data_IF_269463690365
#
_entry.id   IF_269463690365
#
_cell.length_a   1.000
_cell.length_b   1.000
_cell.length_c   1.000
_cell.angle_alpha   90.00
_cell.angle_beta   90.00
_cell.angle_gamma   90.00
#
_symmetry.space_group_name_H-M   'P 1'
#
loop_
_entity.id
_entity.type
_entity.pdbx_description
1 polymer ?
#
# COMPACT_ATOMS: atom_id res chain seq x y z
N UNK A 1 -39.55 -51.18 -9.58
CA UNK A 1 -39.23 -49.98 -9.08
C UNK A 1 -38.39 -49.91 -8.21
N UNK A 2 -37.85 -50.78 -7.19
CA UNK A 2 -36.66 -50.73 -6.08
C UNK A 2 -35.85 -50.99 -6.88
N UNK A 3 -34.83 -51.38 -7.90
CA UNK A 3 -33.72 -51.57 -8.90
C UNK A 3 -33.72 -50.14 -9.55
N UNK A 4 -35.08 -49.50 -10.25
CA UNK A 4 -34.67 -47.90 -11.10
C UNK A 4 -33.98 -47.24 -9.76
N UNK A 5 -34.84 -47.16 -8.41
CA UNK A 5 -34.24 -46.29 -7.24
C UNK A 5 -32.78 -46.37 -7.01
N UNK A 6 -32.13 -47.44 -6.93
CA UNK A 6 -30.90 -47.82 -6.56
C UNK A 6 -30.16 -47.24 -7.88
N UNK A 7 -30.10 -47.37 -8.85
CA UNK A 7 -29.55 -47.11 -9.92
C UNK A 7 -29.32 -45.33 -9.96
N UNK A 8 -30.80 -44.78 -9.76
CA UNK A 8 -30.78 -43.73 -9.61
C UNK A 8 -29.68 -42.69 -8.17
N UNK A 9 -30.27 -43.69 -7.42
CA UNK A 9 -29.92 -42.93 -5.97
C UNK A 9 -27.92 -43.14 -6.10
N UNK A 10 -27.47 -44.47 -6.92
CA UNK A 10 -25.78 -44.78 -7.39
C UNK A 10 -25.28 -43.16 -8.39
N UNK A 11 -26.11 -43.11 -9.12
CA UNK A 11 -25.75 -41.60 -10.07
C UNK A 11 -25.81 -40.27 -9.51
N UNK A 12 -26.35 -40.13 -8.73
CA UNK A 12 -26.55 -38.97 -7.75
C UNK A 12 -25.43 -38.93 -6.97
N UNK A 13 -24.79 -40.22 -5.95
CA UNK A 13 -23.37 -40.80 -5.34
C UNK A 13 -22.27 -40.42 -6.09
N UNK A 14 -22.16 -40.48 -7.24
CA UNK A 14 -21.32 -40.22 -8.31
C UNK A 14 -21.10 -39.03 -8.64
N UNK A 15 -21.98 -38.37 -8.81
CA UNK A 15 -21.29 -36.77 -9.16
C UNK A 15 -21.42 -35.59 -7.96
N UNK A 16 -21.36 -36.51 -6.92
CA UNK A 16 -20.82 -35.69 -6.27
C UNK A 16 -18.78 -35.47 -5.81
N UNK A 17 -18.07 -35.58 -6.33
CA UNK A 17 -16.62 -35.80 -6.89
C UNK A 17 -16.26 -34.73 -8.13
N UNK A 18 -17.10 -34.04 -8.97
CA UNK A 18 -16.49 -32.82 -9.51
C UNK A 18 -16.61 -31.37 -8.90
N UNK A 19 -16.51 -31.46 -7.32
CA UNK A 19 -16.21 -30.22 -7.22
C UNK A 19 -13.97 -30.24 -7.31
N UNK A 20 -14.37 -29.43 -9.07
CA UNK A 20 -13.21 -29.15 -9.59
C UNK A 20 -12.81 -27.51 -8.89
N UNK A 21 -12.89 -27.22 -7.82
CA UNK A 21 -12.08 -26.26 -6.71
C UNK A 21 -10.58 -26.58 -7.38
N UNK A 22 -10.30 -25.35 -8.41
CA UNK A 22 -8.72 -25.42 -8.78
C UNK A 22 -7.90 -24.62 -7.25
N UNK A 23 -7.50 -25.30 -6.57
CA UNK A 23 -6.93 -25.41 -5.47
C UNK A 23 -4.98 -24.91 -6.59
N UNK A 24 -5.46 -24.01 -7.12
CA UNK A 24 -3.98 -23.23 -7.33
C UNK A 24 -3.44 -22.54 -6.40
N UNK A 25 -3.15 -23.59 -5.49
CA UNK A 25 -2.11 -23.14 -4.63
C UNK A 25 -0.40 -23.25 -4.50
N UNK A 26 -0.55 -23.36 -6.19
CA UNK A 26 1.44 -22.86 -6.43
C UNK A 26 1.40 -21.46 -5.90
N UNK A 27 2.60 -21.36 -5.35
CA UNK A 27 3.22 -20.00 -5.51
C UNK A 27 3.05 -19.69 -7.22
N UNK A 28 2.04 -18.55 -7.37
CA UNK A 28 2.29 -17.93 -8.57
C UNK A 28 3.34 -17.43 -9.28
N UNK A 29 4.58 -17.94 -10.00
CA UNK A 29 5.39 -16.93 -10.53
C UNK A 29 5.21 -15.53 -11.38
N UNK A 30 4.39 -14.76 -10.89
CA UNK A 30 3.70 -13.61 -11.43
C UNK A 30 5.03 -12.90 -12.16
N UNK A 31 4.55 -12.50 -13.08
CA UNK A 31 5.53 -11.46 -13.46
C UNK A 31 5.25 -10.16 -12.67
N UNK A 32 6.35 -9.30 -13.00
CA UNK A 32 6.61 -8.18 -12.21
C UNK A 32 5.47 -6.99 -12.54
N UNK A 33 5.44 -6.08 -11.98
CA UNK A 33 4.14 -5.26 -12.45
C UNK A 33 4.23 -3.74 -12.07
N UNK A 34 4.16 -2.85 -12.97
CA UNK A 34 4.25 -1.65 -12.25
C UNK A 34 3.21 -1.53 -11.55
N UNK A 35 3.09 -0.91 -10.18
CA UNK A 35 1.91 -0.70 -9.58
C UNK A 35 1.30 0.77 -10.02
N UNK A 36 0.21 0.63 -9.80
CA UNK A 36 -0.63 1.72 -10.22
C UNK A 36 -1.08 2.70 -9.04
N UNK A 37 -1.88 4.03 -8.92
CA UNK A 37 -2.39 4.45 -8.02
C UNK A 37 -3.39 3.60 -7.35
N UNK A 38 -4.03 2.92 -5.99
CA UNK A 38 -4.38 2.90 -5.22
C UNK A 38 -5.62 4.02 -5.43
N UNK A 39 -5.72 4.91 -5.07
CA UNK A 39 -6.76 6.09 -5.41
C UNK A 39 -7.06 6.39 -6.45
N UNK A 40 -7.89 6.24 -6.91
CA UNK A 40 -7.97 6.79 -8.86
C UNK A 40 -8.39 7.93 -8.64
N UNK A 41 -9.47 8.76 -8.03
CA UNK A 41 -9.84 10.00 -7.90
C UNK A 41 -8.20 10.67 -7.99
N UNK A 42 -7.16 10.39 -7.33
CA UNK A 42 -6.03 11.40 -7.29
C UNK A 42 -5.74 12.23 -8.82
N UNK A 43 -5.70 10.97 -9.99
CA UNK A 43 -5.49 11.44 -11.44
C UNK A 43 -6.50 12.37 -11.70
N UNK A 44 -8.08 12.04 -11.15
CA UNK A 44 -9.09 12.82 -12.11
C UNK A 44 -9.46 13.76 -10.94
N UNK A 45 -8.28 14.87 -10.29
CA UNK A 45 -8.54 15.62 -9.35
C UNK A 45 -8.43 17.39 -10.00
N UNK A 46 -8.15 17.03 -11.67
CA UNK A 46 -8.01 18.36 -12.21
C UNK A 46 -6.67 18.82 -12.17
N UNK A 47 -6.11 19.87 -13.00
CA UNK A 47 -4.91 20.68 -13.37
C UNK A 47 -4.85 21.58 -12.24
N UNK A 48 -3.98 22.23 -12.01
CA UNK A 48 -3.68 23.66 -11.46
C UNK A 48 -3.38 24.42 -12.11
N UNK A 49 -4.19 25.71 -12.34
CA UNK A 49 -4.22 27.08 -12.79
C UNK A 49 -2.94 27.08 -13.27
N UNK A 50 -2.27 27.22 -12.16
CA UNK A 50 -0.69 27.45 -12.14
C UNK A 50 -0.15 26.46 -10.87
N UNK A 51 0.84 25.17 -11.75
CA UNK A 51 1.13 24.58 -10.92
C UNK A 51 2.52 24.95 -9.81
N UNK A 52 2.15 24.55 -8.88
CA UNK A 52 2.77 24.43 -7.62
C UNK A 52 4.11 23.55 -7.54
N UNK A 53 5.37 24.33 -7.54
CA UNK A 53 6.33 23.86 -7.76
C UNK A 53 6.96 23.14 -6.35
N UNK A 54 6.53 22.43 -5.97
CA UNK A 54 6.62 21.23 -4.45
C UNK A 54 8.40 20.27 -4.16
N UNK A 55 9.23 20.13 -3.29
CA UNK A 55 9.77 19.51 -2.50
C UNK A 55 9.74 18.55 -2.05
N UNK A 56 10.18 16.83 -1.81
CA UNK A 56 10.06 16.03 -0.57
C UNK A 56 11.45 16.25 -0.62
N UNK A 57 12.18 16.10 1.16
CA UNK A 57 13.34 15.75 1.32
C UNK A 57 12.85 14.15 1.87
N UNK A 58 14.15 12.82 2.03
CA UNK A 58 13.93 12.30 2.37
C UNK A 58 13.83 11.37 3.67
N UNK A 59 14.71 12.84 4.61
CA UNK A 59 14.45 13.04 6.00
C UNK A 59 13.19 13.86 6.33
N UNK A 60 12.16 14.10 5.65
CA UNK A 60 11.40 14.91 6.11
C UNK A 60 10.26 13.90 5.90
N UNK A 61 10.25 12.87 5.80
CA UNK A 61 8.54 11.81 5.53
C UNK A 61 9.24 10.62 5.78
N UNK A 62 8.94 10.24 7.35
CA UNK A 62 9.71 9.01 7.44
C UNK A 62 8.46 8.10 8.76
N UNK A 63 8.76 6.72 8.60
CA UNK A 63 8.19 6.01 9.58
C UNK A 63 8.59 6.89 11.36
N UNK A 64 7.83 7.12 11.68
CA UNK A 64 7.92 8.06 13.30
C UNK A 64 7.19 6.59 14.06
N UNK A 65 6.87 5.43 13.86
CA UNK A 65 6.13 4.41 14.56
C UNK A 65 6.43 3.36 15.95
N UNK A 66 7.99 3.28 15.08
CA UNK A 66 9.09 2.45 16.00
C UNK A 66 8.43 0.89 15.88
N UNK A 67 7.37 0.85 15.13
CA UNK A 67 7.02 -0.70 15.09
C UNK A 67 7.66 -1.31 14.35
N UNK A 68 7.83 -2.89 14.99
CA UNK A 68 8.73 -3.72 14.37
C UNK A 68 7.44 -4.93 14.13
N UNK A 69 7.98 -5.61 12.75
CA UNK A 69 7.17 -6.96 12.92
C UNK A 69 7.42 -8.01 13.59
N UNK A 70 6.03 -8.38 14.35
CA UNK A 70 6.29 -9.36 15.54
C UNK A 70 6.32 -10.69 14.75
N UNK A 71 7.20 -11.55 14.61
CA UNK A 71 7.36 -12.85 14.03
C UNK A 71 8.05 -13.77 14.96
N UNK A 72 7.29 -14.76 14.85
CA UNK A 72 7.27 -15.68 16.08
C UNK A 72 8.91 -16.98 15.66
N UNK A 73 9.43 -16.51 14.83
CA UNK A 73 10.71 -17.23 14.43
C UNK A 73 12.01 -16.84 14.10
N UNK A 74 11.95 -15.35 13.33
CA UNK A 74 13.20 -15.20 12.83
C UNK A 74 13.22 -13.66 12.45
N UNK A 75 12.43 -12.88 12.85
CA UNK A 75 12.28 -11.33 12.00
C UNK A 75 11.68 -10.06 13.12
N UNK A 76 12.69 -10.06 14.19
CA UNK A 76 12.45 -8.95 15.45
C UNK A 76 13.45 -8.01 14.71
N UNK A 77 13.76 -7.77 13.67
CA UNK A 77 14.42 -6.38 13.66
C UNK A 77 14.02 -6.05 11.91
N UNK A 78 12.93 -6.75 11.39
CA UNK A 78 12.26 -6.18 10.33
C UNK A 78 11.23 -4.54 10.97
N UNK A 79 10.93 -3.56 10.09
CA UNK A 79 10.03 -2.71 10.79
C UNK A 79 8.86 -2.75 10.01
N UNK A 80 7.69 -2.91 10.97
CA UNK A 80 6.37 -2.82 10.04
C UNK A 80 6.10 -2.15 9.25
N UNK A 81 6.14 -0.89 8.78
CA UNK A 81 6.41 -0.28 7.59
C UNK A 81 7.74 0.45 7.04
N UNK A 82 7.71 0.65 5.48
CA UNK A 82 8.63 0.99 5.09
C UNK A 82 9.43 1.99 5.59
N UNK A 83 10.55 2.48 5.39
CA UNK A 83 11.78 3.14 5.71
C UNK A 83 11.62 4.48 4.88
N UNK A 84 11.20 4.22 3.78
CA UNK A 84 11.13 5.06 2.32
C UNK A 84 9.86 5.51 2.23
N UNK A 85 8.65 5.95 2.98
CA UNK A 85 7.62 6.41 2.43
C UNK A 85 7.32 7.42 1.72
N UNK A 86 8.69 8.37 1.72
CA UNK A 86 8.49 9.10 0.71
C UNK A 86 8.65 9.22 -0.59
N UNK A 87 8.93 7.87 -1.12
CA UNK A 87 8.85 7.33 -2.55
C UNK A 87 7.43 7.43 -2.75
N UNK A 88 6.74 6.73 -1.66
CA UNK A 88 5.10 6.83 -2.38
C UNK A 88 4.47 8.17 -2.74
N UNK A 89 4.89 9.03 -1.54
CA UNK A 89 4.48 10.83 -1.53
C UNK A 89 5.32 11.30 -3.09
N UNK A 90 6.27 11.32 -2.81
CA UNK A 90 6.97 11.87 -4.56
C UNK A 90 5.96 11.51 -6.05
N UNK A 91 5.90 9.85 -5.91
CA UNK A 91 5.00 9.51 -6.68
C UNK A 91 3.47 9.86 -6.72
N UNK A 92 3.06 9.64 -5.74
CA UNK A 92 1.55 10.42 -5.63
C UNK A 92 1.26 11.70 -6.04
N UNK A 93 2.17 13.00 -5.84
CA UNK A 93 2.38 14.36 -6.03
C UNK A 93 2.42 14.40 -7.77
N UNK A 94 3.46 13.18 -8.51
CA UNK A 94 3.87 13.13 -9.60
C UNK A 94 2.72 12.97 -10.38
N UNK A 95 1.87 11.83 -10.37
CA UNK A 95 0.72 11.10 -11.15
C UNK A 95 -0.47 12.15 -10.99
N UNK A 96 -0.57 12.95 -9.72
CA UNK A 96 -1.86 13.65 -9.23
C UNK A 96 -1.88 14.93 -10.76
N UNK A 97 -0.62 15.07 -10.87
CA UNK A 97 0.10 15.96 -12.23
C UNK A 97 -0.11 17.62 -11.88
N UNK A 98 -1.17 17.49 -10.43
CA UNK A 98 -1.01 19.09 -9.92
C UNK A 98 0.35 20.00 -9.31
N UNK A 99 0.71 19.04 -9.22
CA UNK A 99 2.27 19.65 -8.70
C UNK A 99 3.39 19.91 -9.75
N UNK A 100 4.46 20.51 -9.80
CA UNK A 100 5.85 20.45 -10.01
C UNK A 100 6.48 19.70 -9.26
N UNK A 101 6.90 18.42 -9.35
CA UNK A 101 7.77 18.14 -7.97
C UNK A 101 9.26 18.34 -8.90
N UNK A 102 9.67 18.70 -7.94
CA UNK A 102 11.95 19.25 -8.38
C UNK A 102 12.53 18.23 -7.08
N UNK A 103 13.86 17.48 -8.25
CA UNK A 103 14.65 16.46 -7.02
C UNK A 103 15.51 17.23 -5.64
N UNK A 104 15.21 16.67 -5.00
CA UNK A 104 15.80 16.82 -3.68
C UNK A 104 16.44 15.73 -2.69
N UNK A 105 15.62 14.14 -3.34
CA UNK A 105 16.26 13.10 -2.73
C UNK A 105 17.82 12.83 -3.38
N UNK A 106 17.91 12.77 -4.27
CA UNK A 106 19.75 13.00 -5.31
C UNK A 106 20.05 14.06 -5.39
N UNK A 107 19.93 15.17 -4.38
CA UNK A 107 20.47 16.58 -5.25
C UNK A 107 21.96 16.21 -5.41
N UNK A 108 22.73 16.00 -4.35
CA UNK A 108 24.43 16.03 -4.70
C UNK A 108 24.83 15.32 -5.53
N UNK A 109 23.99 14.30 -6.28
CA UNK A 109 24.12 13.88 -7.35
C UNK A 109 23.86 14.41 -8.37
N UNK A 110 22.97 15.08 -8.57
CA UNK A 110 22.79 16.09 -9.53
C UNK A 110 23.44 17.34 -9.58
N UNK A 111 23.96 18.02 -8.33
CA UNK A 111 24.69 18.78 -8.50
C UNK A 111 26.28 18.48 -8.86
N UNK A 112 26.59 17.06 -8.38
CA UNK A 112 28.00 16.78 -9.34
C UNK A 112 27.75 16.70 -10.45
N UNK A 113 26.89 16.18 -11.20
CA UNK A 113 26.87 15.89 -12.43
C UNK A 113 26.90 17.32 -13.40
N UNK A 114 26.05 18.36 -12.82
CA UNK A 114 26.15 19.47 -13.08
C UNK A 114 27.41 20.50 -13.32
N UNK A 115 28.52 19.92 -12.08
CA UNK A 115 29.93 20.40 -11.85
C UNK A 115 30.40 20.12 -13.31
N UNK A 116 30.58 18.80 -13.51
CA UNK A 116 30.72 17.86 -14.73
C UNK A 116 30.28 18.74 -15.77
N UNK A 117 29.31 18.46 -16.21
CA UNK A 117 28.92 19.61 -16.96
C UNK A 117 29.90 20.46 -17.42
N UNK A 118 29.57 21.89 -16.54
CA UNK A 118 30.12 23.09 -16.71
C UNK A 118 31.79 22.71 -16.49
N UNK A 119 32.11 21.74 -16.10
CA UNK A 119 34.04 22.07 -16.47
C UNK A 119 34.17 21.26 -17.83
N UNK A 120 32.97 20.26 -18.43
CA UNK A 120 33.31 19.86 -19.75
C UNK A 120 33.16 21.00 -20.72
N UNK A 121 32.37 21.24 -21.07
CA UNK A 121 31.96 22.77 -21.48
C UNK A 121 32.85 23.99 -21.23
N UNK A 122 33.25 24.41 -20.14
CA UNK A 122 34.80 25.12 -20.21
C UNK A 122 35.82 24.52 -20.66
N UNK A 123 36.33 23.37 -20.57
CA UNK A 123 37.14 22.64 -22.35
C UNK A 123 37.08 23.10 -23.15
N UNK A 124 35.96 22.74 -23.64
CA UNK A 124 35.87 22.89 -25.16
C UNK A 124 35.31 24.44 -25.20
N UNK A 125 35.60 25.37 -24.70
CA UNK A 125 34.97 26.78 -25.03
C UNK A 125 33.64 26.91 -25.44
N UNK A 126 32.51 26.09 -24.94
CA UNK A 126 31.53 26.01 -25.18
C UNK A 126 30.65 26.94 -24.22
N UNK A 127 30.43 27.85 -24.23
CA UNK A 127 29.66 29.18 -23.32
C UNK A 127 28.06 29.26 -23.22
N UNK A 128 27.46 27.77 -23.41
CA UNK A 128 25.96 27.47 -22.81
C UNK A 128 25.80 27.37 -22.01
N UNK A 129 25.28 28.18 -20.68
CA UNK A 129 24.72 28.13 -19.23
C UNK A 129 23.75 26.97 -19.41
N UNK A 130 23.94 26.36 -18.25
CA UNK A 130 22.69 25.08 -17.67
C UNK A 130 21.66 26.75 -16.99
N UNK A 131 20.51 26.04 -17.26
CA UNK A 131 19.28 26.88 -16.48
C UNK A 131 19.67 26.39 -15.22
N UNK A 132 18.91 27.55 -14.36
CA UNK A 132 18.85 27.59 -13.15
C UNK A 132 17.78 26.53 -12.40
N UNK A 133 18.53 25.33 -11.55
CA UNK A 133 17.70 24.64 -10.86
C UNK A 133 16.26 25.38 -10.15
N UNK A 134 15.19 25.19 -10.55
CA UNK A 134 14.05 25.12 -10.05
C UNK A 134 13.81 25.60 -8.28
N UNK A 135 13.13 26.52 -7.99
CA UNK A 135 13.34 26.43 -6.27
C UNK A 135 11.80 25.87 -6.03
N UNK A 136 11.51 25.21 -4.90
CA UNK A 136 10.58 24.76 -4.66
C UNK A 136 9.72 26.04 -3.61
N UNK A 137 8.16 26.00 -4.05
CA UNK A 137 7.80 27.57 -3.17
C UNK A 137 6.87 26.79 -2.29
N UNK A 138 6.81 25.34 -2.18
CA UNK A 138 6.06 24.21 -1.02
C UNK A 138 7.17 23.55 -0.19
N UNK A 139 7.11 22.92 0.45
CA UNK A 139 8.41 21.42 0.90
C UNK A 139 6.45 20.74 1.33
N UNK A 140 6.55 19.72 1.35
CA UNK A 140 6.22 18.28 1.59
C UNK A 140 6.36 17.89 2.23
N UNK A 141 6.04 17.84 3.87
CA UNK A 141 6.26 16.74 4.63
C UNK A 141 5.46 16.18 5.83
N UNK A 142 6.35 15.04 5.95
CA UNK A 142 5.12 13.99 6.63
C UNK A 142 5.65 12.53 7.68
N UNK A 143 4.50 12.38 8.14
CA UNK A 143 5.32 10.36 9.06
C UNK A 143 4.48 9.74 8.82
N UNK A 144 4.83 8.54 8.85
CA UNK A 144 3.71 7.32 9.58
C UNK A 144 3.89 7.68 11.20
N UNK A 145 2.53 8.06 11.62
CA UNK A 145 2.63 8.54 12.44
C UNK A 145 2.02 7.48 14.20
N UNK A 146 1.18 6.42 13.13
CA UNK A 146 0.93 5.17 14.13
C UNK A 146 0.38 4.41 12.63
N UNK A 147 1.44 3.25 13.80
CA UNK A 147 0.95 1.31 12.80
C UNK A 147 0.52 0.15 14.36
N UNK A 148 -1.29 0.28 14.49
CA UNK A 148 -1.52 -0.33 15.44
C UNK A 148 -2.11 -1.81 14.92
N UNK A 149 -1.71 -2.38 15.44
CA UNK A 149 -2.20 -4.06 15.24
C UNK A 149 -2.95 -4.61 15.87
N UNK A 150 -3.93 -5.56 15.92
CA UNK A 150 -4.64 -6.29 16.20
C UNK A 150 -5.81 -5.36 16.97
N UNK A 151 -6.12 -4.51 16.49
CA UNK A 151 -7.43 -3.42 16.88
C UNK A 151 -8.80 -4.25 17.40
N UNK A 152 -8.60 -4.84 16.20
CA UNK A 152 -10.08 -5.34 16.55
C UNK A 152 -9.75 -7.31 15.51
N UNK A 153 -9.99 -8.14 16.41
CA UNK A 153 -9.91 -9.35 15.85
C UNK A 153 -11.03 -10.37 16.52
N UNK A 154 -11.44 -11.30 16.04
CA UNK A 154 -12.95 -12.12 16.21
C UNK A 154 -12.60 -13.30 15.06
N UNK A 155 -13.83 -13.86 15.60
CA UNK A 155 -13.57 -15.27 14.93
C UNK A 155 -14.74 -15.88 15.01
N UNK A 156 -15.31 -16.78 14.18
CA UNK A 156 -16.65 -18.06 14.77
C UNK A 156 -16.17 -19.28 13.83
N UNK A 157 -15.99 -20.46 14.27
CA UNK A 157 -15.71 -22.04 14.36
C UNK A 157 -17.16 -22.53 14.64
N UNK A 158 -17.62 -23.80 14.19
CA UNK A 158 -18.69 -24.87 14.38
C UNK A 158 -17.80 -26.31 14.27
N UNK A 159 -18.10 -27.10 14.77
CA UNK A 159 -17.43 -28.30 14.80
C UNK A 159 -17.78 -29.39 15.01
N UNK A 160 -18.81 -30.33 14.10
CA UNK A 160 -19.55 -31.30 14.08
C UNK A 160 -18.62 -32.92 13.61
N UNK A 161 -18.93 -34.05 14.78
CA UNK A 161 -18.27 -34.96 14.41
C UNK A 161 -16.58 -34.75 13.74
N UNK A 162 -15.77 -34.01 13.75
CA UNK A 162 -14.59 -33.91 13.59
C UNK A 162 -14.51 -32.89 12.11
N UNK A 163 -15.51 -32.53 11.54
CA UNK A 163 -15.92 -31.93 10.32
C UNK A 163 -16.05 -30.54 11.10
N UNK A 164 -15.04 -29.25 10.98
CA UNK A 164 -15.01 -27.85 10.95
C UNK A 164 -14.60 -26.84 10.06
N UNK A 165 -15.24 -25.90 10.10
CA UNK A 165 -14.85 -24.17 9.99
C UNK A 165 -14.66 -23.50 10.72
N UNK A 166 -13.56 -22.74 10.50
CA UNK A 166 -13.35 -21.50 11.22
C UNK A 166 -13.07 -20.06 10.31
N UNK A 167 -13.30 -19.24 10.50
CA UNK A 167 -13.47 -17.81 9.90
C UNK A 167 -12.36 -16.82 11.21
N UNK A 168 -11.08 -16.69 10.87
CA UNK A 168 -10.68 -15.60 11.30
C UNK A 168 -10.36 -14.00 11.21
N UNK A 169 -10.75 -12.94 11.35
CA UNK A 169 -10.39 -12.25 10.94
C UNK A 169 -9.81 -11.23 12.16
N UNK A 170 -8.34 -10.01 11.38
CA UNK A 170 -8.01 -9.18 11.63
C UNK A 170 -8.09 -7.90 11.45
N UNK A 171 -7.89 -6.76 12.32
CA UNK A 171 -8.16 -4.95 11.84
C UNK A 171 -6.72 -4.62 12.21
N UNK A 172 -5.81 -4.03 11.78
CA UNK A 172 -4.58 -2.83 11.93
C UNK A 172 -4.82 -1.67 11.24
N UNK A 173 -4.19 -0.65 11.68
CA UNK A 173 -4.60 0.21 11.12
C UNK A 173 -3.43 1.25 10.74
N UNK A 174 -3.12 2.22 10.05
CA UNK A 174 -1.80 2.91 9.95
C UNK A 174 -2.50 4.50 9.21
N UNK A 175 -1.45 5.10 10.22
CA UNK A 175 -1.75 6.63 10.05
C UNK A 175 -1.21 7.33 9.83
N UNK A 176 -1.09 8.00 8.91
CA UNK A 176 -0.56 9.28 8.14
C UNK A 176 -0.28 10.61 7.91
N UNK A 177 0.10 11.50 8.39
CA UNK A 177 0.39 12.94 8.75
C UNK A 177 0.82 13.44 7.27
N UNK A 178 0.46 14.46 6.24
CA UNK A 178 1.19 15.14 6.05
C UNK A 178 1.10 16.63 6.03
N UNK A 179 1.57 17.12 5.96
CA UNK A 179 2.07 18.72 6.09
C UNK A 179 2.68 19.38 4.84
N UNK A 180 1.99 20.86 4.48
CA UNK A 180 2.67 21.50 3.50
C UNK A 180 2.98 22.85 3.92
N UNK A 181 4.38 23.27 3.79
CA UNK A 181 4.67 24.43 4.25
C UNK A 181 5.04 25.38 3.25
N UNK A 182 5.05 26.53 3.28
CA UNK A 182 5.40 27.72 2.56
C UNK A 182 6.90 28.06 2.60
N UNK A 183 7.71 27.62 1.55
CA UNK A 183 9.12 28.23 1.60
C UNK A 183 9.20 29.61 2.11
N UNK A 184 8.87 30.05 1.85
CA UNK A 184 9.09 31.72 1.55
C UNK A 184 8.82 32.66 2.76
N UNK A 185 7.66 31.50 3.98
CA UNK A 185 7.16 32.28 5.25
C UNK A 185 7.55 31.16 6.41
N UNK A 186 8.06 29.94 5.92
CA UNK A 186 8.38 29.07 7.06
C UNK A 186 6.84 28.74 7.77
N UNK A 187 5.79 29.15 7.25
CA UNK A 187 4.53 28.83 7.95
C UNK A 187 3.79 27.23 6.89
N UNK A 188 3.36 26.91 7.88
CA UNK A 188 2.34 25.15 7.83
C UNK A 188 0.99 25.80 7.02
N UNK A 189 0.91 25.65 5.98
CA UNK A 189 -0.35 26.38 4.65
C UNK A 189 -1.80 24.75 5.48
N UNK A 190 -0.87 23.96 5.55
CA UNK A 190 -2.28 22.29 5.74
C UNK A 190 -0.90 21.79 6.19
N UNK A 191 -1.94 20.88 7.34
CA UNK A 191 -1.79 19.68 7.56
C UNK A 191 -3.07 18.54 7.67
N UNK A 192 -2.82 17.45 6.93
CA UNK A 192 -4.24 16.29 6.83
C UNK A 192 -3.49 15.24 7.15
N UNK A 193 -4.44 14.33 8.35
CA UNK A 193 -4.15 13.38 9.10
C UNK A 193 -4.75 11.91 8.53
N UNK A 194 -4.46 11.17 7.54
CA UNK A 194 -5.13 10.02 7.27
C UNK A 194 -4.97 9.05 8.03
N UNK A 195 -6.21 8.17 7.99
CA UNK A 195 -6.16 6.75 8.56
C UNK A 195 -6.96 5.84 7.99
N UNK A 196 -5.68 4.76 7.94
CA UNK A 196 -6.54 3.57 6.97
C UNK A 196 -6.19 2.33 7.69
N UNK A 197 -7.88 1.73 7.58
CA UNK A 197 -7.51 0.44 7.75
C UNK A 197 -7.45 -0.34 7.16
N UNK A 198 -6.55 -1.91 7.82
CA UNK A 198 -6.16 -2.60 7.10
C UNK A 198 -7.02 -4.14 7.25
N UNK A 199 -7.66 -4.85 6.37
CA UNK A 199 -8.24 -6.15 7.01
C UNK A 199 -7.37 -7.16 6.64
N UNK A 200 -7.29 -7.92 7.67
CA UNK A 200 -6.75 -9.54 7.29
C UNK A 200 -7.86 -10.43 7.76
N UNK A 201 -8.12 -11.62 6.90
CA UNK A 201 -8.87 -12.53 6.65
C UNK A 201 -8.67 -13.96 6.32
N UNK A 202 -8.62 -14.87 7.81
CA UNK A 202 -8.31 -15.86 7.29
C UNK A 202 -9.61 -17.19 7.52
N UNK A 203 -9.64 -17.66 6.73
CA UNK A 203 -10.43 -19.22 6.66
C UNK A 203 -10.39 -20.48 6.73
N UNK A 204 -10.24 -21.31 7.46
CA UNK A 204 -9.92 -22.58 7.88
C UNK A 204 -11.20 -23.48 7.52
N UNK A 205 -10.90 -24.32 7.19
CA UNK A 205 -11.50 -25.83 7.03
C UNK A 205 -11.11 -26.87 7.70
N UNK A 206 -11.41 -28.01 8.57
CA UNK A 206 -10.48 -28.51 8.89
C UNK A 206 -11.82 -30.22 9.19
N UNK A 207 -11.04 -31.05 8.98
CA UNK A 207 -11.58 -32.61 8.35
C UNK A 207 -10.68 -33.48 9.16
N UNK A 208 -11.34 -33.97 10.67
CA UNK A 208 -11.03 -34.85 11.68
C UNK A 208 -11.90 -36.29 11.16
N UNK A 209 -11.39 -37.09 10.80
CA UNK A 209 -11.45 -38.52 10.65
C UNK A 209 -11.15 -39.51 11.39
N UNK A 210 -11.88 -39.85 12.53
CA UNK A 210 -11.11 -41.07 13.17
C UNK A 210 -11.99 -41.98 12.62
N UNK A 211 -11.00 -43.53 12.14
CA UNK A 211 -11.56 -44.37 11.87
C UNK A 211 -11.36 -45.30 13.33
N UNK A 212 -12.81 -45.71 13.37
CA UNK A 212 -12.31 -46.67 14.67
C UNK A 212 -11.91 -47.88 14.13
N UNK A 213 -10.35 -48.27 13.90
CA UNK A 213 -9.72 -50.06 14.16
C UNK A 213 -8.40 -49.90 14.03
N UNK A 214 -7.51 -49.08 13.41
CA UNK A 214 -6.41 -48.90 13.51
C UNK A 214 -5.86 -47.84 13.44
N UNK A 215 -5.28 -47.19 14.51
CA UNK A 215 -4.60 -45.56 15.30
C UNK A 215 -3.99 -44.47 13.93
N UNK A 216 -5.08 -44.36 13.10
CA UNK A 216 -4.36 -44.15 11.82
C UNK A 216 -5.30 -42.34 12.12
N UNK A 217 -4.43 -41.52 12.80
CA UNK A 217 -5.54 -40.40 13.09
C UNK A 217 -5.53 -39.45 11.31
N UNK A 218 -6.69 -39.24 10.64
CA UNK A 218 -6.43 -38.29 9.20
C UNK A 218 -7.05 -37.31 9.49
N UNK A 219 -5.85 -35.83 9.64
CA UNK A 219 -5.89 -34.48 9.93
C UNK A 219 -5.76 -34.11 8.02
N UNK A 220 -7.20 -33.60 8.24
CA UNK A 220 -6.61 -32.55 6.61
C UNK A 220 -7.09 -31.40 7.35
N UNK A 221 -6.22 -30.54 7.12
CA UNK A 221 -6.76 -29.10 7.38
C UNK A 221 -6.19 -28.11 5.68
N UNK A 222 -7.30 -27.54 5.30
CA UNK A 222 -7.26 -26.49 4.47
C UNK A 222 -7.68 -25.00 4.56
N UNK A 223 -6.73 -24.28 4.44
CA UNK A 223 -7.24 -23.32 5.08
C UNK A 223 -6.56 -21.71 3.87
N UNK A 224 -7.38 -20.90 3.93
CA UNK A 224 -6.90 -19.94 3.13
C UNK A 224 -6.83 -18.20 3.68
N UNK A 225 -5.84 -17.41 3.37
CA UNK A 225 -5.70 -16.12 4.35
C UNK A 225 -5.20 -15.58 3.36
N UNK A 226 -6.48 -14.60 3.31
CA UNK A 226 -6.52 -13.00 2.87
C UNK A 226 -5.80 -12.12 3.34
N UNK A 227 -4.71 -11.24 3.06
CA UNK A 227 -4.48 -10.05 3.47
C UNK A 227 -4.38 -9.28 3.00
N UNK A 228 -5.13 -7.99 2.66
CA UNK A 228 -4.26 -6.01 2.42
C UNK A 228 -2.80 -6.06 3.34
N UNK A 229 -1.58 -5.77 1.89
CA UNK A 229 -0.76 -5.69 1.86
C UNK A 229 -0.47 -4.36 3.02
N UNK A 230 0.63 -3.58 4.34
CA UNK A 230 0.37 -3.05 4.74
C UNK A 230 0.93 -2.00 4.05
N UNK A 231 1.97 -2.17 2.68
CA UNK A 231 2.74 -0.91 1.61
C UNK A 231 1.50 -0.93 1.33
N UNK A 232 0.51 -1.12 0.67
CA UNK A 232 -0.31 -0.82 -0.22
C UNK A 232 -1.37 0.11 0.73
N UNK A 233 -1.84 -0.35 1.94
CA UNK A 233 -2.71 0.77 2.36
C UNK A 233 -1.48 1.65 3.19
N UNK A 234 -0.80 1.84 3.03
CA UNK A 234 0.38 2.84 3.52
C UNK A 234 0.24 3.94 2.06
N UNK A 235 0.73 3.01 0.70
CA UNK A 235 0.53 3.96 -0.52
C UNK A 235 -1.08 4.60 -0.62
N UNK A 236 -2.43 3.84 -0.20
CA UNK A 236 -3.15 4.40 -0.31
C UNK A 236 -3.41 5.64 0.51
N UNK A 237 -3.57 5.21 2.03
CA UNK A 237 -3.48 6.74 3.07
C UNK A 237 -2.43 7.66 2.37
N UNK A 238 -1.29 7.54 2.04
CA UNK A 238 -0.74 8.90 1.41
C UNK A 238 -1.08 9.48 0.00
N UNK A 239 -1.33 9.01 -1.28
CA UNK A 239 -2.74 9.11 -2.09
C UNK A 239 -3.40 10.07 -1.34
N UNK A 240 -4.29 9.56 -0.48
CA UNK A 240 -5.72 10.21 -0.14
C UNK A 240 -5.10 11.45 0.56
N UNK A 241 -4.13 11.07 1.03
CA UNK A 241 -3.84 12.80 2.01
C UNK A 241 -3.16 13.81 0.84
N UNK A 242 -2.43 13.02 -0.33
CA UNK A 242 -2.05 13.84 -1.48
C UNK A 242 -3.71 14.86 -1.86
N UNK A 243 -4.69 13.99 -2.39
CA UNK A 243 -5.80 14.53 -3.08
C UNK A 243 -6.40 15.04 -1.82
N UNK A 244 -6.33 14.85 -0.95
CA UNK A 244 -7.17 15.59 0.31
C UNK A 244 -6.37 17.15 0.51
N UNK A 245 -5.09 16.95 1.01
CA UNK A 245 -4.35 18.27 0.73
C UNK A 245 -4.60 19.07 -0.60
N UNK A 246 -4.86 18.82 -1.78
CA UNK A 246 -5.16 19.40 -3.45
C UNK A 246 -6.57 20.22 -2.70
N UNK A 247 -7.25 19.23 -2.47
CA UNK A 247 -9.11 19.87 -1.97
C UNK A 247 -8.91 20.98 -1.15
N UNK A 248 -8.26 20.97 -0.20
CA UNK A 248 -8.61 21.56 1.19
C UNK A 248 -7.70 23.14 0.93
N UNK A 249 -6.47 22.70 0.05
CA UNK A 249 -5.62 24.05 -0.69
C UNK A 249 -6.68 25.18 -1.74
N UNK A 250 -7.01 24.34 -2.50
CA UNK A 250 -8.08 25.03 -3.13
C UNK A 250 -9.12 25.43 -2.66
N UNK A 251 -9.90 25.26 -1.77
CA UNK A 251 -11.04 25.96 -0.56
C UNK A 251 -10.57 27.12 -0.19
N UNK A 252 -9.15 26.88 0.87
CA UNK A 252 -8.43 28.00 1.53
C UNK A 252 -7.77 29.04 0.24
N UNK A 253 -8.02 29.17 -0.66
CA UNK A 253 -7.41 29.61 -2.46
C UNK A 253 -5.98 29.87 -2.02
N UNK A 254 -5.36 28.83 -1.29
CA UNK A 254 -3.66 28.77 -2.21
C UNK A 254 -3.39 28.62 -3.17
N UNK A 255 -4.16 27.66 -4.06
CA UNK A 255 -4.42 27.34 -5.35
C UNK A 255 -5.44 27.16 -5.59
N UNK A 256 -5.52 27.75 -7.47
CA UNK A 256 -6.98 26.90 -7.77
C UNK A 256 -7.14 25.70 -9.05
N UNK A 257 -7.75 25.08 -8.90
CA UNK A 257 -7.85 23.52 -10.14
C UNK A 257 -8.87 24.84 -11.08
N UNK A 258 -8.00 24.05 -12.09
CA UNK A 258 -8.58 24.48 -13.61
C UNK A 258 -10.02 23.93 -13.53
N UNK A 259 -10.93 25.20 -13.72
CA UNK A 259 -12.71 24.49 -14.12
C UNK A 259 -12.51 24.50 -15.88
N UNK A 260 -13.03 22.99 -15.85
CA UNK A 260 -13.08 22.22 -17.01
C UNK A 260 -14.04 23.01 -18.57
#
# INVERSE_FOLDING_TARGET
VVLRLYLCLSVILLSSCAINGKWQNEPTNELAQVNSLVIKDLALVGQAEKKPTVAVYPTAFKDDTGQRRGNSSFATFSTAVTQAPHIYLIRALQHSGFFHVVERTGLDNLTKERQIIRSTRENFEEQKPLKPLLFAGLLMEGSVVGYESNVKSGGYGARYLGIGSSKEYRQDTVIVSLRTVSVSTGRILLEVLVTKTILSVAVSQDVFRFVASDTELVEVENGMTENESVNLALQAAIETAVLQTIKEGHDLKYWSIKDE
#
